data_IF_078302606533
#
_entry.id   IF_078302606533
#
_cell.length_a   1.000
_cell.length_b   1.000
_cell.length_c   1.000
_cell.angle_alpha   90.00
_cell.angle_beta   90.00
_cell.angle_gamma   90.00
#
_symmetry.space_group_name_H-M   'P 1'
#
loop_
_entity.id
_entity.type
_entity.pdbx_description
1 polymer ?
#
# COMPACT_ATOMS: atom_id res chain seq x y z
N UNK A 1 23.06 18.75 5.88
CA UNK A 1 23.79 17.49 6.15
C UNK A 1 21.90 16.70 5.84
N UNK A 2 20.77 17.40 6.74
CA UNK A 2 19.50 17.39 6.60
C UNK A 2 19.09 17.40 5.17
N UNK A 3 18.98 18.47 4.24
CA UNK A 3 18.35 18.35 2.63
C UNK A 3 18.78 16.95 2.19
N UNK A 4 19.83 16.36 2.51
CA UNK A 4 20.61 15.08 1.44
C UNK A 4 19.30 13.52 2.36
N UNK A 5 19.66 14.03 3.33
CA UNK A 5 18.31 13.09 4.08
C UNK A 5 17.27 13.23 3.94
N UNK A 6 16.46 14.75 3.64
CA UNK A 6 15.16 14.64 3.26
C UNK A 6 15.31 13.93 1.60
N UNK A 7 15.96 14.74 0.29
CA UNK A 7 15.55 13.86 -0.83
C UNK A 7 15.88 12.61 -1.10
N UNK A 8 16.57 11.99 -0.06
CA UNK A 8 16.83 10.53 0.18
C UNK A 8 15.75 9.58 0.55
N UNK A 9 14.72 10.65 1.70
CA UNK A 9 13.47 9.83 2.28
C UNK A 9 12.58 10.30 1.06
N UNK A 10 12.68 11.27 0.31
CA UNK A 10 11.32 11.24 -0.37
C UNK A 10 11.38 10.71 -1.37
N UNK A 11 12.93 10.10 -2.12
CA UNK A 11 13.03 9.25 -3.39
C UNK A 11 12.31 7.63 -2.76
N UNK A 12 12.74 7.31 -1.78
CA UNK A 12 12.15 6.16 -1.41
C UNK A 12 10.45 6.34 -0.85
N UNK A 13 9.97 6.57 -0.60
CA UNK A 13 8.67 7.40 -0.88
C UNK A 13 7.91 7.30 -1.94
N UNK A 14 8.78 7.53 -3.38
CA UNK A 14 8.27 7.91 -4.63
C UNK A 14 8.53 6.35 -5.03
N UNK A 15 9.44 5.82 -4.75
CA UNK A 15 9.78 4.35 -5.20
C UNK A 15 8.54 3.40 -4.73
N UNK A 16 7.76 3.74 -3.50
CA UNK A 16 6.90 3.10 -3.20
C UNK A 16 6.89 2.20 -2.10
N UNK A 17 8.67 2.53 -1.69
CA UNK A 17 8.91 1.56 0.22
C UNK A 17 7.66 2.50 1.34
N UNK A 18 7.68 1.20 2.25
CA UNK A 18 7.11 1.60 3.36
C UNK A 18 7.28 2.76 4.14
N UNK A 19 7.13 3.47 4.82
CA UNK A 19 7.11 4.18 5.87
C UNK A 19 8.09 3.56 6.51
N UNK A 20 7.38 2.30 7.42
CA UNK A 20 8.53 1.60 8.11
C UNK A 20 9.67 1.48 7.96
N UNK A 21 9.57 0.92 6.16
CA UNK A 21 11.34 0.25 5.79
C UNK A 21 12.19 1.24 6.26
N UNK A 22 11.48 2.75 5.30
CA UNK A 22 12.40 3.76 5.14
C UNK A 22 13.15 4.38 6.42
N UNK A 23 11.85 3.85 8.24
CA UNK A 23 12.30 4.86 9.03
C UNK A 23 13.49 3.45 9.80
N UNK A 24 13.06 2.61 9.45
CA UNK A 24 14.46 1.44 9.56
C UNK A 24 15.54 1.65 9.19
N UNK A 25 15.81 1.77 7.89
CA UNK A 25 16.71 2.42 7.38
C UNK A 25 17.54 3.68 7.24
N UNK A 26 17.17 4.70 8.26
CA UNK A 26 17.77 6.02 8.37
C UNK A 26 18.12 6.02 9.75
N UNK A 27 17.79 5.22 10.50
CA UNK A 27 17.62 4.90 12.12
C UNK A 27 16.45 5.27 12.50
N UNK A 28 16.29 4.36 14.01
CA UNK A 28 15.29 4.33 14.59
C UNK A 28 14.97 6.10 15.32
N UNK A 29 15.24 7.26 15.32
CA UNK A 29 14.49 8.67 15.14
C UNK A 29 13.65 8.90 14.53
N UNK A 30 13.00 8.14 13.94
CA UNK A 30 12.17 8.27 12.46
C UNK A 30 10.96 8.25 12.71
N UNK A 31 10.54 8.23 13.79
CA UNK A 31 9.12 8.59 14.36
C UNK A 31 8.54 9.60 13.75
N UNK A 32 9.17 11.07 13.27
CA UNK A 32 8.87 12.12 12.75
C UNK A 32 8.79 12.07 11.04
N UNK A 33 9.08 10.41 10.48
CA UNK A 33 8.85 10.22 9.12
C UNK A 33 7.82 9.87 8.26
N UNK A 34 6.86 9.57 9.42
CA UNK A 34 5.28 8.88 9.20
C UNK A 34 5.09 10.24 9.00
N UNK A 35 4.79 11.03 10.15
CA UNK A 35 3.80 12.38 10.14
C UNK A 35 4.74 13.39 9.10
N UNK A 36 5.92 13.99 8.87
CA UNK A 36 6.83 14.72 7.99
C UNK A 36 6.29 14.82 6.70
N UNK A 37 6.64 13.30 6.35
CA UNK A 37 6.11 12.86 5.49
C UNK A 37 4.49 12.23 4.47
N UNK A 38 3.54 12.20 5.58
CA UNK A 38 2.33 11.65 5.40
C UNK A 38 1.71 12.22 3.72
N UNK A 39 1.74 13.59 3.79
CA UNK A 39 1.50 14.47 2.33
C UNK A 39 2.13 13.84 1.09
N UNK A 40 3.25 12.93 1.17
CA UNK A 40 3.77 12.80 0.06
C UNK A 40 3.37 10.91 -0.31
N UNK A 41 2.04 10.44 0.48
CA UNK A 41 1.48 9.63 0.29
C UNK A 41 0.02 10.08 0.02
N UNK A 42 -0.49 10.93 -0.57
CA UNK A 42 -1.98 11.08 -1.17
C UNK A 42 -2.46 9.96 -1.82
N UNK A 43 -1.90 9.61 -2.83
CA UNK A 43 -2.51 8.48 -3.92
C UNK A 43 -2.62 6.97 -2.88
N UNK A 44 -1.76 7.01 -2.39
CA UNK A 44 -1.86 5.64 -1.32
C UNK A 44 -3.13 5.48 -0.97
N UNK A 45 -4.13 6.13 -0.53
CA UNK A 45 -4.95 6.19 -0.03
C UNK A 45 -6.01 5.83 -0.99
N UNK A 46 -6.33 6.11 -1.61
CA UNK A 46 -6.85 5.69 -3.03
C UNK A 46 -6.51 4.34 -3.64
N UNK A 47 -5.44 3.87 -4.02
CA UNK A 47 -4.69 2.89 -4.01
C UNK A 47 -5.10 1.54 -3.14
N UNK A 48 -4.90 1.86 -2.08
CA UNK A 48 -5.92 1.25 -0.90
C UNK A 48 -7.50 1.21 -0.78
N UNK A 49 -8.00 1.91 -1.65
CA UNK A 49 -9.40 1.87 -1.65
C UNK A 49 -9.77 0.56 -2.45
N UNK A 50 -9.12 0.96 -3.83
CA UNK A 50 -9.07 0.48 -5.20
C UNK A 50 -9.02 -1.41 -4.59
N UNK A 51 -7.65 -1.64 -3.99
CA UNK A 51 -7.37 -2.95 -3.55
C UNK A 51 -8.10 -3.68 -2.57
N UNK A 52 -8.84 -2.80 -1.44
CA UNK A 52 -9.96 -3.16 -0.75
C UNK A 52 -11.38 -3.95 -1.34
N UNK A 53 -11.58 -3.07 -2.59
CA UNK A 53 -12.81 -3.50 -3.49
C UNK A 53 -12.45 -4.25 -4.71
N UNK A 54 -11.34 -4.72 -4.91
CA UNK A 54 -10.86 -5.49 -5.91
C UNK A 54 -10.74 -7.04 -5.20
N UNK A 55 -10.21 -6.88 -3.79
CA UNK A 55 -10.57 -8.52 -2.91
C UNK A 55 -11.55 -8.62 -2.24
N UNK A 56 -12.54 -7.70 -1.83
CA UNK A 56 -13.83 -7.75 -1.72
C UNK A 56 -14.79 -8.33 -2.84
N UNK A 57 -14.72 -7.74 -3.96
CA UNK A 57 -15.02 -8.35 -5.27
C UNK A 57 -15.30 -9.96 -6.07
N UNK A 58 -13.65 -10.07 -5.70
CA UNK A 58 -12.87 -11.29 -5.57
C UNK A 58 -13.65 -12.29 -4.92
N UNK A 59 -13.88 -12.43 -3.52
CA UNK A 59 -14.74 -13.06 -2.90
C UNK A 59 -15.74 -13.23 -3.33
N UNK A 60 -17.04 -12.23 -3.75
CA UNK A 60 -18.01 -12.03 -4.13
C UNK A 60 -18.51 -12.73 -5.45
N UNK A 61 -17.29 -12.90 -6.73
CA UNK A 61 -17.02 -13.78 -7.46
C UNK A 61 -16.86 -14.85 -7.56
N UNK A 62 -15.99 -15.60 -6.25
CA UNK A 62 -15.70 -17.06 -6.51
C UNK A 62 -16.88 -17.69 -5.85
N UNK A 63 -17.59 -17.09 -5.00
CA UNK A 63 -18.82 -18.05 -4.77
C UNK A 63 -19.87 -18.16 -5.97
N UNK A 64 -19.85 -17.41 -6.83
CA UNK A 64 -20.61 -17.75 -8.03
C UNK A 64 -19.90 -18.53 -9.35
N UNK A 65 -18.78 -18.62 -9.11
CA UNK A 65 -18.01 -19.49 -10.09
C UNK A 65 -18.10 -20.79 -9.49
N UNK A 66 -18.05 -20.93 -8.22
CA UNK A 66 -18.11 -22.39 -7.29
C UNK A 66 -19.61 -23.01 -7.43
N UNK A 67 -21.02 -22.24 -7.39
CA UNK A 67 -22.08 -22.58 -7.74
C UNK A 67 -22.11 -22.60 -9.64
N UNK A 68 -21.68 -22.37 -10.52
CA UNK A 68 -21.94 -22.36 -11.58
C UNK A 68 -21.42 -23.50 -12.31
N UNK A 69 -20.14 -24.03 -11.74
CA UNK A 69 -19.88 -25.16 -12.22
C UNK A 69 -20.77 -26.47 -11.82
N UNK A 70 -21.24 -26.72 -10.59
CA UNK A 70 -22.54 -27.76 -10.32
C UNK A 70 -23.60 -27.89 -10.48
N UNK A 71 -24.16 -26.76 -11.83
CA UNK A 71 -25.25 -26.72 -12.58
C UNK A 71 -25.04 -27.42 -13.95
N UNK A 72 -23.41 -28.20 -14.33
CA UNK A 72 -23.70 -28.59 -16.14
C UNK A 72 -23.29 -29.93 -15.74
N UNK A 73 -23.59 -30.88 -14.61
CA UNK A 73 -23.38 -32.08 -14.73
C UNK A 73 -24.75 -32.59 -14.25
N UNK A 74 -25.37 -32.03 -14.77
CA UNK A 74 -27.32 -33.25 -15.61
C UNK A 74 -27.57 -33.13 -16.72
#
# INVERSE_FOLDING_TARGET
IHDLRHSHVSLLIELGFSATAIADRVGHESIHITYRYAHLFPSKQKEMALSLTQVRNKKANYWKDLLEEDDQDV
#
